data_IF_525796563461
#
_entry.id   IF_525796563461
#
_cell.length_a   1.000
_cell.length_b   1.000
_cell.length_c   1.000
_cell.angle_alpha   90.00
_cell.angle_beta   90.00
_cell.angle_gamma   90.00
#
_symmetry.space_group_name_H-M   'P 1'
#
loop_
_entity.id
_entity.type
_entity.pdbx_description
1 polymer ?
#
# COMPACT_ATOMS: atom_id res chain seq x y z
N UNK A 1 10.75 -21.58 1.41
CA UNK A 1 9.84 -20.33 1.57
C UNK A 1 8.45 -20.86 1.92
N UNK A 2 8.06 -21.29 3.04
CA UNK A 2 6.48 -21.77 2.84
C UNK A 2 5.66 -21.00 3.56
N UNK A 3 6.49 -19.76 3.54
CA UNK A 3 5.30 -18.44 3.81
C UNK A 3 4.77 -17.99 3.02
N UNK A 4 5.09 -17.44 1.50
CA UNK A 4 5.24 -17.52 0.24
C UNK A 4 3.89 -18.00 -0.73
N UNK A 5 3.38 -17.30 -1.27
CA UNK A 5 2.37 -17.58 -1.77
C UNK A 5 2.54 -16.63 -3.53
N UNK A 6 3.15 -17.60 -4.57
CA UNK A 6 3.27 -16.77 -5.70
C UNK A 6 1.96 -16.48 -6.68
N UNK A 7 1.49 -15.62 -6.87
CA UNK A 7 0.12 -15.36 -7.88
C UNK A 7 0.38 -14.61 -8.77
N UNK A 8 0.11 -14.84 -9.79
CA UNK A 8 -0.02 -13.46 -11.36
C UNK A 8 -1.65 -13.53 -11.08
N UNK A 9 -1.76 -12.52 -10.88
CA UNK A 9 -3.01 -12.04 -11.73
C UNK A 9 -2.50 -10.13 -11.37
N UNK A 10 -3.93 -9.49 -12.05
CA UNK A 10 -3.84 -8.18 -12.05
C UNK A 10 -4.83 -7.68 -10.96
N UNK A 11 -3.99 -6.61 -9.80
CA UNK A 11 -4.37 -6.45 -8.77
C UNK A 11 -5.72 -6.37 -8.52
N UNK A 12 -6.32 -5.77 -9.20
CA UNK A 12 -8.24 -5.42 -9.53
C UNK A 12 -9.16 -6.68 -9.43
N UNK A 13 -8.32 -7.91 -9.83
CA UNK A 13 -9.23 -9.43 -10.03
C UNK A 13 -8.64 -10.11 -8.86
N UNK A 14 -7.19 -9.63 -7.92
CA UNK A 14 -6.91 -10.22 -7.05
C UNK A 14 -8.11 -10.32 -5.53
N UNK A 15 -8.62 -11.83 -5.71
CA UNK A 15 -9.78 -12.09 -4.47
C UNK A 15 -8.65 -11.51 -3.14
N UNK A 16 -9.17 -10.54 -2.48
CA UNK A 16 -8.55 -10.69 -1.03
C UNK A 16 -9.45 -11.22 -0.03
N UNK A 17 -9.40 -12.57 0.05
CA UNK A 17 -10.31 -13.11 0.69
C UNK A 17 -9.15 -14.53 1.22
N UNK A 18 -9.22 -14.11 2.91
CA UNK A 18 -9.12 -13.16 3.89
C UNK A 18 -8.39 -12.29 3.52
N UNK A 19 -9.08 -10.74 3.73
CA UNK A 19 -7.83 -9.66 3.55
C UNK A 19 -6.74 -9.68 4.21
N UNK A 20 -6.13 -8.81 3.77
CA UNK A 20 -4.63 -8.71 4.35
C UNK A 20 -4.50 -7.70 5.26
N UNK A 21 -3.58 -7.87 6.40
CA UNK A 21 -2.85 -7.25 7.46
C UNK A 21 -2.39 -5.68 6.87
N UNK A 22 -1.85 -6.09 6.01
CA UNK A 22 -1.02 -4.97 5.11
C UNK A 22 -0.52 -5.24 3.68
N UNK A 23 -0.53 -4.04 3.35
CA UNK A 23 -0.32 -4.17 1.43
C UNK A 23 1.33 -3.31 1.53
N UNK A 24 2.43 -3.91 0.79
CA UNK A 24 3.74 -3.46 0.48
C UNK A 24 3.39 -3.40 -1.08
N UNK A 25 3.96 -2.02 -1.68
CA UNK A 25 4.58 -1.66 -2.67
C UNK A 25 5.51 -1.11 -3.37
N UNK A 26 6.25 -1.50 -4.59
CA UNK A 26 7.41 -0.34 -4.68
C UNK A 26 7.01 -0.53 -6.44
N UNK A 27 5.92 -0.25 -6.81
CA UNK A 27 5.58 -0.12 -8.17
C UNK A 27 4.96 0.82 -8.34
N UNK A 28 4.27 1.80 -7.32
CA UNK A 28 3.65 2.85 -7.82
C UNK A 28 4.63 4.14 -7.85
N UNK A 29 3.98 5.22 -8.86
CA UNK A 29 4.51 6.60 -8.77
C UNK A 29 3.92 7.22 -8.17
N UNK A 30 2.53 7.45 -7.07
CA UNK A 30 2.44 7.79 -5.92
C UNK A 30 1.77 7.20 -5.45
N UNK A 31 1.47 8.03 -4.24
CA UNK A 31 0.60 6.86 -2.89
C UNK A 31 -1.15 6.81 -3.17
N UNK A 32 -1.42 7.96 -3.63
CA UNK A 32 -2.46 8.00 -4.73
C UNK A 32 -3.15 6.48 -5.07
N UNK A 33 -1.87 6.52 -6.57
CA UNK A 33 -2.03 5.29 -6.99
C UNK A 33 -2.33 4.01 -6.48
N UNK A 34 -1.48 4.09 -5.74
CA UNK A 34 -1.35 2.73 -4.66
C UNK A 34 -2.61 2.18 -3.90
N UNK A 35 -3.19 3.71 -3.62
CA UNK A 35 -4.18 3.20 -2.70
C UNK A 35 -5.52 3.04 -3.37
N UNK A 36 -5.97 4.05 -4.16
CA UNK A 36 -7.12 3.58 -5.67
C UNK A 36 -6.80 2.30 -6.13
N UNK A 37 -5.27 1.31 -6.37
CA UNK A 37 -5.65 0.10 -6.98
C UNK A 37 -5.77 -0.57 -6.16
N UNK A 38 -5.55 -0.58 -4.50
CA UNK A 38 -5.22 -1.58 -3.84
C UNK A 38 -6.00 -1.44 -2.47
N UNK A 39 -7.17 -0.67 -2.59
CA UNK A 39 -8.14 -0.01 -1.56
C UNK A 39 -8.54 -1.31 -0.93
N UNK A 40 -9.33 -2.45 -2.24
CA UNK A 40 -10.19 -3.66 -1.32
C UNK A 40 -8.92 -4.71 -1.16
N UNK A 41 -7.64 -4.52 -0.90
CA UNK A 41 -6.94 -5.87 -0.34
C UNK A 41 -6.99 -5.72 1.02
N UNK A 42 -6.14 -4.83 2.00
CA UNK A 42 -6.12 -4.48 3.31
C UNK A 42 -7.65 -5.01 3.98
N UNK A 43 -7.55 -5.23 5.19
CA UNK A 43 -8.95 -5.49 6.07
C UNK A 43 -9.41 -3.82 6.88
N UNK A 44 -9.89 -3.73 7.38
CA UNK A 44 -10.70 -2.50 8.06
C UNK A 44 -9.18 -1.53 8.83
N UNK A 45 -8.36 -2.24 9.68
CA UNK A 45 -7.50 -1.97 10.36
C UNK A 45 -6.11 -2.46 9.83
N UNK A 46 -6.26 -2.62 8.56
CA UNK A 46 -4.93 -3.05 7.43
C UNK A 46 -4.18 -1.53 6.89
N UNK A 47 -3.03 -2.18 6.72
CA UNK A 47 -1.97 -1.08 6.45
C UNK A 47 -1.16 -0.82 5.10
N UNK A 48 -0.62 0.10 4.54
CA UNK A 48 -0.28 0.60 3.43
C UNK A 48 0.84 0.91 3.63
N UNK A 49 1.80 0.62 2.80
CA UNK A 49 3.27 0.41 3.12
C UNK A 49 4.42 0.55 2.12
N UNK A 50 4.74 2.12 1.53
CA UNK A 50 5.15 2.57 0.67
C UNK A 50 6.54 3.11 0.98
N UNK A 51 7.71 2.51 0.42
CA UNK A 51 8.77 3.04 0.34
C UNK A 51 9.57 4.28 -0.62
N UNK A 52 9.58 5.55 0.30
CA UNK A 52 10.09 6.76 -0.92
C UNK A 52 11.16 6.95 -0.25
N UNK A 53 11.71 7.71 -1.76
CA UNK A 53 13.12 8.12 -1.38
C UNK A 53 13.30 9.36 -1.05
N UNK A 54 12.08 10.18 -0.78
CA UNK A 54 12.25 11.47 0.18
C UNK A 54 10.77 11.72 0.28
N UNK A 55 10.87 12.07 1.46
CA UNK A 55 9.15 12.86 1.99
C UNK A 55 8.58 13.37 1.07
N UNK A 56 7.09 12.93 0.95
CA UNK A 56 6.49 13.11 -0.26
C UNK A 56 5.41 13.85 0.03
N UNK A 57 5.75 15.26 0.70
CA UNK A 57 4.38 15.82 1.07
C UNK A 57 3.70 16.03 0.20
N UNK A 58 3.68 16.34 -0.96
CA UNK A 58 2.92 16.99 -1.88
C UNK A 58 1.84 15.38 -2.69
N UNK A 59 2.23 14.18 -2.20
CA UNK A 59 1.82 12.76 -2.53
C UNK A 59 0.51 13.10 -1.39
N UNK A 60 1.16 13.16 -0.13
CA UNK A 60 0.31 13.03 1.45
C UNK A 60 -0.38 14.16 1.31
N UNK A 61 -0.66 15.34 0.77
CA UNK A 61 -1.52 16.22 0.38
C UNK A 61 -2.64 15.77 -0.83
N UNK A 62 -2.10 15.22 -1.17
CA UNK A 62 -3.18 14.76 -2.62
C UNK A 62 -3.86 13.22 -2.16
N UNK A 63 -3.26 12.43 -0.75
CA UNK A 63 -4.40 11.56 -0.83
C UNK A 63 -6.01 11.58 -0.63
N UNK A 64 -6.72 10.87 -1.16
CA UNK A 64 -8.08 10.09 -0.91
C UNK A 64 -8.65 10.85 0.34
N UNK A 65 -9.66 10.47 0.42
CA UNK A 65 -10.31 11.02 1.48
C UNK A 65 -10.59 9.35 2.41
N UNK A 66 -10.26 8.96 3.48
CA UNK A 66 -10.13 8.23 3.67
C UNK A 66 -9.26 7.22 4.74
N UNK A 67 -8.09 7.88 3.67
CA UNK A 67 -6.45 7.31 3.84
C UNK A 67 -5.76 8.81 4.88
N UNK A 68 -5.32 8.31 5.63
CA UNK A 68 -4.36 9.14 6.17
C UNK A 68 -2.52 8.67 6.36
N UNK A 69 -1.41 9.77 6.65
CA UNK A 69 -0.55 8.94 6.97
C UNK A 69 -0.32 8.69 8.35
N UNK A 70 -0.11 7.41 8.83
CA UNK A 70 -0.38 7.62 10.49
C UNK A 70 1.29 7.50 11.35
N UNK A 71 2.03 7.12 10.03
CA UNK A 71 3.87 7.16 10.33
C UNK A 71 4.73 7.61 9.48
N UNK A 72 5.80 7.77 9.47
CA UNK A 72 6.90 7.98 8.37
C UNK A 72 8.39 7.18 8.88
N UNK A 73 8.96 6.64 8.95
CA UNK A 73 9.65 5.89 9.27
C UNK A 73 10.96 6.54 8.59
N UNK A 74 11.72 7.09 8.80
CA UNK A 74 13.28 7.57 8.46
C UNK A 74 14.30 6.28 8.47
N UNK A 75 14.72 5.69 7.28
CA UNK A 75 15.74 4.63 7.36
C UNK A 75 17.11 5.28 7.64
N UNK A 76 17.51 4.68 8.69
CA UNK A 76 18.81 4.46 9.31
C UNK A 76 19.64 3.83 8.26
N UNK A 77 20.75 4.38 7.47
CA UNK A 77 21.80 3.44 6.78
C UNK A 77 23.07 3.75 6.77
#
# INVERSE_FOLDING_TARGET
>A
LDNITPVQSRVEAFPAEPPFDGVISRAFASLSDMVNWCHHLPEEEGRFYALKGQRPDDEISALPSGFAVEEIVRLSV
#
